data_IF_091136968609
#
_entry.id   IF_091136968609
#
_cell.length_a   1.000
_cell.length_b   1.000
_cell.length_c   1.000
_cell.angle_alpha   90.00
_cell.angle_beta   90.00
_cell.angle_gamma   90.00
#
_symmetry.space_group_name_H-M   'P 1'
#
loop_
_entity.id
_entity.type
_entity.pdbx_description
1 polymer ?
#
# COMPACT_ATOMS: atom_id res chain seq x y z
N UNK A 1 -12.30 -11.40 -13.72
CA UNK A 1 -13.24 -11.72 -12.60
C UNK A 1 -13.95 -12.83 -12.40
N UNK A 2 -14.04 -13.49 -11.58
CA UNK A 2 -14.56 -14.48 -11.02
C UNK A 2 -15.78 -14.11 -10.17
N UNK A 3 -17.16 -14.99 -10.64
CA UNK A 3 -18.05 -15.12 -9.81
C UNK A 3 -17.84 -14.85 -8.83
N UNK A 4 -18.67 -13.43 -7.79
CA UNK A 4 -18.08 -13.61 -6.64
C UNK A 4 -17.71 -12.06 -6.20
N UNK A 5 -17.04 -11.53 -7.11
CA UNK A 5 -16.47 -10.34 -7.17
C UNK A 5 -15.35 -10.52 -7.20
N UNK A 6 -14.55 -11.27 -6.97
CA UNK A 6 -13.00 -11.37 -6.84
C UNK A 6 -12.12 -10.79 -7.91
N UNK A 7 -11.25 -9.89 -7.53
CA UNK A 7 -10.36 -9.46 -8.73
C UNK A 7 -9.44 -10.93 -8.89
N UNK A 8 -9.29 -10.80 -10.38
CA UNK A 8 -8.27 -11.80 -11.01
C UNK A 8 -7.49 -11.36 -12.09
N UNK A 9 -7.51 -10.05 -12.40
CA UNK A 9 -6.86 -9.27 -13.28
C UNK A 9 -5.54 -9.58 -13.19
N UNK A 10 -4.91 -9.74 -14.22
CA UNK A 10 -3.34 -9.86 -14.21
C UNK A 10 -2.93 -8.38 -15.04
N UNK A 11 -1.63 -7.91 -14.35
CA UNK A 11 -1.42 -6.62 -14.30
C UNK A 11 0.49 -6.81 -15.24
N UNK A 12 0.95 -6.32 -15.81
CA UNK A 12 2.55 -6.64 -16.34
C UNK A 12 2.90 -5.70 -15.31
N UNK A 13 2.52 -4.24 -15.14
CA UNK A 13 3.26 -2.91 -14.70
C UNK A 13 2.66 -3.17 -13.33
N UNK A 14 3.91 -2.93 -12.18
CA UNK A 14 3.85 -2.25 -11.24
C UNK A 14 2.92 -1.21 -10.89
N UNK A 15 2.99 -0.21 -11.78
CA UNK A 15 2.03 0.95 -11.30
C UNK A 15 0.55 0.65 -11.75
N UNK A 16 0.31 -0.25 -12.48
CA UNK A 16 -0.72 -0.58 -12.49
C UNK A 16 -1.79 -1.29 -11.91
N UNK A 17 -1.13 -2.40 -11.05
CA UNK A 17 -1.24 -3.25 -10.17
C UNK A 17 -1.35 -2.12 -8.81
N UNK A 18 -0.53 -1.46 -8.39
CA UNK A 18 -0.81 -0.54 -7.52
C UNK A 18 -1.93 0.79 -7.87
N UNK A 19 -2.15 0.98 -8.55
CA UNK A 19 -3.91 1.88 -9.38
C UNK A 19 -5.03 0.75 -9.21
N UNK A 20 -4.76 -0.62 -9.54
CA UNK A 20 -5.17 -1.52 -9.04
C UNK A 20 -5.86 -1.94 -7.95
N UNK A 21 -4.89 -1.98 -6.92
CA UNK A 21 -5.38 -2.02 -5.70
C UNK A 21 -5.73 -1.00 -5.27
N UNK A 22 -5.18 0.43 -5.37
CA UNK A 22 -6.21 1.37 -4.83
C UNK A 22 -7.59 1.58 -5.07
N UNK A 23 -7.67 0.92 -6.43
CA UNK A 23 -8.96 1.34 -6.66
C UNK A 23 -10.23 0.08 -5.30
N UNK A 24 -9.28 -1.02 -5.48
CA UNK A 24 -10.46 -1.51 -5.00
C UNK A 24 -10.40 -1.24 -3.32
N UNK A 25 -9.24 -0.95 -2.91
CA UNK A 25 -9.17 -0.43 -1.51
C UNK A 25 -10.13 0.97 -0.65
N UNK A 26 -10.23 1.97 -2.52
CA UNK A 26 -11.34 2.82 -2.42
C UNK A 26 -12.81 2.38 -2.39
N UNK A 27 -13.22 1.32 -3.14
CA UNK A 27 -14.58 0.76 -3.40
C UNK A 27 -14.82 0.36 -1.81
N UNK A 28 -13.75 -0.69 -1.23
CA UNK A 28 -14.43 -1.29 -0.24
C UNK A 28 -14.42 -0.03 1.32
N UNK A 29 -13.39 0.93 0.55
CA UNK A 29 -14.22 2.18 1.85
C UNK A 29 -15.53 3.00 1.70
N UNK A 30 -15.70 2.89 0.56
CA UNK A 30 -16.60 4.43 -0.21
C UNK A 30 -18.16 3.68 -0.16
N UNK A 31 -17.67 1.46 -0.56
CA UNK A 31 -19.45 1.23 -0.95
C UNK A 31 -19.08 0.32 -0.30
N UNK A 32 -18.54 -1.05 -0.07
CA UNK A 32 -18.45 -2.37 0.71
C UNK A 32 -18.88 -2.28 1.88
N UNK A 33 -18.01 -1.94 2.54
CA UNK A 33 -17.99 -1.93 3.85
C UNK A 33 -19.16 -0.92 4.85
N UNK A 34 -19.20 0.14 4.14
CA UNK A 34 -20.09 0.73 4.51
C UNK A 34 -21.42 0.52 4.89
N UNK A 35 -22.35 0.13 3.02
CA UNK A 35 -22.77 -0.96 2.89
C UNK A 35 -23.22 -1.53 3.55
N UNK A 36 -22.56 -2.52 4.22
CA UNK A 36 -22.41 -3.76 5.51
C UNK A 36 -23.15 -3.42 6.59
N UNK A 37 -22.29 -2.01 7.03
CA UNK A 37 -22.39 -1.74 8.00
C UNK A 37 -23.91 -0.91 7.95
N UNK A 38 -24.48 -0.36 7.01
CA UNK A 38 -25.56 0.22 7.26
C UNK A 38 -27.13 -1.04 7.73
N UNK A 39 -26.86 -1.64 6.42
CA UNK A 39 -27.47 -3.10 6.52
C UNK A 39 -27.61 -3.74 7.86
N UNK A 40 -26.29 -3.88 8.31
CA UNK A 40 -26.00 -4.30 9.72
C UNK A 40 -26.63 -3.62 11.01
N UNK A 41 -26.95 -2.13 10.98
CA UNK A 41 -27.55 -1.33 11.70
C UNK A 41 -29.13 -1.49 11.47
N UNK A 42 -29.83 -1.63 10.34
CA UNK A 42 -30.82 -1.49 10.08
C UNK A 42 -31.50 -3.11 10.73
N UNK A 43 -30.73 -4.15 10.80
CA UNK A 43 -31.24 -5.77 11.11
C UNK A 43 -30.85 -5.82 13.28
N UNK A 44 -30.66 -4.49 13.27
CA UNK A 44 -29.79 -4.56 14.82
C UNK A 44 -29.16 -5.07 15.44
N UNK A 45 -27.51 -5.14 14.43
CA UNK A 45 -26.81 -5.87 15.01
C UNK A 45 -25.72 -4.80 14.77
N UNK A 46 -26.17 -3.74 16.53
CA UNK A 46 -24.65 -2.39 16.31
C UNK A 46 -23.62 -2.94 16.41
N UNK A 47 -22.86 -3.88 17.02
CA UNK A 47 -21.78 -4.16 17.26
C UNK A 47 -21.05 -4.52 15.42
N UNK A 48 -21.59 -5.19 14.96
CA UNK A 48 -21.17 -5.45 13.74
C UNK A 48 -21.52 -4.31 12.98
N UNK A 49 -22.53 -3.67 12.76
CA UNK A 49 -22.04 -2.38 12.12
C UNK A 49 -20.68 -1.55 12.27
N UNK A 50 -20.55 -0.95 13.73
CA UNK A 50 -19.52 -0.64 14.02
C UNK A 50 -18.33 -0.90 13.34
N UNK A 51 -18.38 -2.44 13.55
CA UNK A 51 -16.63 -2.77 13.03
C UNK A 51 -16.76 -2.68 11.84
N UNK A 52 -17.89 -2.93 10.90
CA UNK A 52 -17.87 -2.31 9.07
C UNK A 52 -17.66 -1.03 9.04
N UNK A 53 -18.19 -0.34 9.97
CA UNK A 53 -17.90 1.39 9.67
C UNK A 53 -16.29 1.51 9.83
N UNK A 54 -15.92 0.57 11.03
CA UNK A 54 -13.97 0.80 11.57
C UNK A 54 -13.36 0.12 10.47
N UNK A 55 -13.32 -1.01 9.67
CA UNK A 55 -12.89 -1.35 8.42
C UNK A 55 -13.03 -0.42 7.29
N UNK A 56 -14.22 0.57 7.29
CA UNK A 56 -14.02 0.91 6.04
C UNK A 56 -13.08 2.19 5.81
N UNK A 57 -12.80 2.35 7.38
CA UNK A 57 -11.85 3.49 7.42
C UNK A 57 -10.40 3.02 7.72
N UNK A 58 -9.90 2.08 7.57
CA UNK A 58 -9.09 0.89 7.29
C UNK A 58 -8.56 0.99 6.05
N UNK A 59 -9.43 0.48 5.38
CA UNK A 59 -9.35 0.42 3.50
C UNK A 59 -8.94 1.69 2.96
N UNK A 60 -9.60 2.75 3.98
CA UNK A 60 -9.08 4.53 3.24
C UNK A 60 -7.67 4.15 3.23
N UNK A 61 -7.08 3.97 4.37
CA UNK A 61 -5.58 3.94 4.49
C UNK A 61 -4.70 3.19 3.28
N UNK A 62 -5.39 1.84 3.57
CA UNK A 62 -4.72 1.08 2.71
C UNK A 62 -5.06 1.90 1.00
N UNK A 63 -5.53 2.34 1.06
CA UNK A 63 -5.77 3.44 -0.43
C UNK A 63 -5.18 4.01 -0.67
N UNK A 64 -5.03 4.98 0.69
CA UNK A 64 -4.06 6.36 0.67
C UNK A 64 -2.30 5.62 0.17
N UNK A 65 -2.56 4.63 0.89
CA UNK A 65 -1.09 3.88 1.42
C UNK A 65 -0.80 3.80 -0.79
N UNK A 66 -1.65 3.29 -0.79
CA UNK A 66 -0.99 2.70 -2.57
C UNK A 66 -1.09 3.80 -3.61
N UNK A 67 -1.69 4.83 -3.02
CA UNK A 67 -1.82 5.75 -3.81
C UNK A 67 -0.44 6.75 -3.88
N UNK A 68 -0.07 6.52 -2.51
CA UNK A 68 1.13 7.64 -2.46
C UNK A 68 2.09 6.55 -3.18
N UNK A 69 2.52 5.26 -3.42
CA UNK A 69 3.45 4.66 -3.99
C UNK A 69 3.28 4.79 -5.21
N UNK A 70 1.96 4.48 -5.77
CA UNK A 70 1.89 5.41 -6.90
C UNK A 70 2.42 6.35 -7.60
N UNK A 71 2.05 7.39 -6.88
CA UNK A 71 2.77 8.45 -7.51
C UNK A 71 4.04 8.31 -7.25
N UNK A 72 4.62 7.82 -6.12
CA UNK A 72 6.43 7.32 -6.29
C UNK A 72 6.53 6.89 -7.72
N UNK A 73 5.99 5.94 -8.25
CA UNK A 73 6.53 5.05 -9.26
C UNK A 73 6.10 5.81 -10.11
N UNK A 74 5.47 6.59 -10.31
CA UNK A 74 5.00 7.61 -11.94
C UNK A 74 5.96 8.56 -12.05
N UNK A 75 6.26 9.13 -10.72
CA UNK A 75 7.44 10.57 -10.83
C UNK A 75 8.49 9.93 -10.83
N UNK A 76 8.70 8.51 -10.95
CA UNK A 76 10.14 7.90 -10.96
C UNK A 76 10.99 8.65 -9.46
N UNK A 77 10.08 8.62 -8.56
CA UNK A 77 10.62 8.46 -7.02
C UNK A 77 10.48 7.67 -6.06
N UNK A 78 10.28 6.52 -6.44
CA UNK A 78 10.45 5.31 -5.86
C UNK A 78 11.54 4.70 -4.77
N UNK A 79 12.46 5.16 -5.49
CA UNK A 79 14.02 4.45 -5.48
C UNK A 79 15.21 5.82 -5.60
N UNK A 80 14.14 7.10 -5.66
CA UNK A 80 15.21 8.39 -6.09
C UNK A 80 14.99 9.72 -5.16
N UNK A 81 15.86 10.06 -4.47
CA UNK A 81 15.38 11.45 -3.98
C UNK A 81 16.17 12.87 -4.23
N UNK A 82 15.35 14.12 -4.06
CA UNK A 82 16.36 14.97 -4.64
C UNK A 82 17.28 15.30 -3.51
N UNK A 83 17.38 15.00 -2.49
CA UNK A 83 18.35 14.70 -1.28
C UNK A 83 19.42 13.87 -0.82
N UNK A 84 20.13 13.78 -0.40
CA UNK A 84 20.82 12.56 0.44
C UNK A 84 19.61 12.48 1.59
N UNK A 85 19.30 10.71 1.73
CA UNK A 85 18.19 10.13 2.52
C UNK A 85 18.83 8.14 2.85
N UNK A 86 18.12 8.32 3.61
CA UNK A 86 18.16 7.08 4.52
C UNK A 86 16.90 6.09 3.68
N UNK A 87 18.00 5.08 2.79
CA UNK A 87 17.34 3.70 2.14
C UNK A 87 17.42 2.17 3.02
N UNK A 88 16.43 2.14 3.69
CA UNK A 88 16.27 0.39 4.02
C UNK A 88 16.07 -0.68 3.55
N UNK A 89 17.14 -1.50 3.48
CA UNK A 89 16.70 -3.14 2.95
C UNK A 89 15.56 -3.73 3.94
N UNK A 90 14.12 -4.35 3.16
CA UNK A 90 13.43 -4.84 4.04
C UNK A 90 13.64 -5.87 4.21
N UNK A 91 14.54 -7.18 3.42
CA UNK A 91 15.02 -8.17 3.41
C UNK A 91 16.35 -7.99 4.95
N UNK A 92 17.13 -7.46 5.13
CA UNK A 92 18.25 -7.48 5.98
C UNK A 92 18.50 -6.17 7.03
N UNK A 93 17.45 -5.36 6.92
CA UNK A 93 17.17 -3.85 7.54
C UNK A 93 18.68 -3.06 7.36
N UNK A 94 19.70 -3.31 6.53
CA UNK A 94 21.06 -2.07 6.68
C UNK A 94 20.24 -1.13 5.60
N UNK A 95 20.69 -0.13 6.49
CA UNK A 95 20.83 1.47 6.23
C UNK A 95 21.68 2.17 5.18
N UNK A 96 21.27 1.95 3.88
CA UNK A 96 22.10 2.66 2.61
C UNK A 96 22.03 4.65 2.68
N UNK A 97 22.71 5.42 2.40
CA UNK A 97 22.69 7.12 2.26
C UNK A 97 23.06 7.02 1.29
N UNK A 98 22.01 8.20 0.72
CA UNK A 98 22.23 8.62 -0.61
C UNK A 98 21.46 9.31 -1.44
N UNK A 99 21.24 9.45 -2.77
CA UNK A 99 19.99 10.49 -3.33
C UNK A 99 19.31 9.22 -4.25
N UNK A 100 19.98 7.82 -4.58
CA UNK A 100 19.43 6.87 -5.14
C UNK A 100 19.42 5.53 -3.93
N UNK A 101 18.58 4.55 -4.17
CA UNK A 101 18.89 3.33 -3.50
C UNK A 101 19.43 2.52 -4.62
N UNK A 102 20.40 1.79 -3.94
CA UNK A 102 21.62 0.95 -4.40
C UNK A 102 20.79 -0.28 -5.63
N UNK A 103 21.30 -0.62 -6.32
CA UNK A 103 20.95 -1.80 -7.21
C UNK A 103 21.22 -2.93 -6.55
N UNK A 104 21.88 -3.02 -5.66
CA UNK A 104 21.60 -4.36 -5.16
C UNK A 104 22.03 -3.95 -3.64
N UNK A 105 21.66 -4.81 -2.73
CA UNK A 105 22.04 -4.61 -1.32
C UNK A 105 23.60 -4.94 -0.75
N UNK A 106 24.50 -3.97 -0.35
CA UNK A 106 25.49 -4.64 -0.29
C UNK A 106 25.75 -5.62 0.54
N UNK A 107 24.91 -5.72 1.29
CA UNK A 107 25.13 -6.60 2.64
C UNK A 107 24.20 -8.37 2.22
N UNK A 108 23.28 -8.38 1.73
CA UNK A 108 22.28 -9.50 1.42
C UNK A 108 22.18 -9.59 0.24
N UNK A 109 22.54 -8.98 -0.63
CA UNK A 109 22.29 -8.86 -2.56
C UNK A 109 21.12 -8.75 -2.67
N UNK A 110 19.97 -8.37 -2.04
CA UNK A 110 18.69 -8.13 -2.57
C UNK A 110 18.87 -6.94 -3.92
N UNK A 111 17.89 -7.10 -4.45
CA UNK A 111 17.73 -6.25 -5.83
C UNK A 111 16.72 -4.87 -5.02
N UNK A 112 17.29 -3.50 -5.78
CA UNK A 112 17.01 -2.13 -5.81
C UNK A 112 15.17 -2.40 -4.72
N UNK A 113 14.18 -3.15 -5.62
CA UNK A 113 13.31 -3.62 -5.73
C UNK A 113 12.61 -3.84 -3.42
N UNK A 114 13.86 -4.22 -3.24
CA UNK A 114 13.85 -4.82 -1.39
C UNK A 114 14.19 -3.21 -0.77
N UNK A 115 14.27 -1.76 -0.90
CA UNK A 115 14.43 -0.96 -0.23
C UNK A 115 13.29 -0.29 -0.51
N UNK A 116 13.12 1.01 0.65
CA UNK A 116 12.49 1.84 0.97
C UNK A 116 12.84 2.67 1.38
N UNK A 117 12.22 3.86 1.49
CA UNK A 117 12.98 5.34 1.90
C UNK A 117 12.68 5.46 3.36
N UNK A 118 13.45 5.44 3.83
CA UNK A 118 13.41 4.93 5.54
C UNK A 118 12.37 5.81 6.45
N UNK A 119 11.64 7.40 6.11
CA UNK A 119 10.64 7.51 6.37
C UNK A 119 9.33 6.81 6.70
N UNK A 120 9.57 6.27 5.49
CA UNK A 120 8.32 5.32 5.43
C UNK A 120 8.20 3.47 5.65
N UNK A 121 9.71 3.11 6.41
CA UNK A 121 10.00 2.19 6.85
C UNK A 121 9.27 1.12 8.27
N UNK A 122 8.75 0.30 8.53
CA UNK A 122 7.61 0.45 9.06
C UNK A 122 8.51 0.02 10.86
N UNK A 123 10.03 -0.03 10.43
CA UNK A 123 10.88 -0.17 11.76
C UNK A 123 11.93 0.44 11.95
N UNK A 124 11.38 2.22 11.99
CA UNK A 124 12.02 3.71 12.12
C UNK A 124 12.66 3.86 13.52
N UNK A 125 13.93 3.89 14.15
CA UNK A 125 14.25 3.95 15.40
C UNK A 125 14.47 5.51 15.60
#
# INVERSE_FOLDING_TARGET
MIDGGYPVDNYDKSLDLLKAARHNEYEEYEDVYRRFGEIAKEEGFSQVAASFFMIAEIEKVHGDRFQQFADFLERNRLFISEIETGWMCLNCGHIYRGVQAPAKCPVCQHEQGYFIRMELAPYIQ
#
